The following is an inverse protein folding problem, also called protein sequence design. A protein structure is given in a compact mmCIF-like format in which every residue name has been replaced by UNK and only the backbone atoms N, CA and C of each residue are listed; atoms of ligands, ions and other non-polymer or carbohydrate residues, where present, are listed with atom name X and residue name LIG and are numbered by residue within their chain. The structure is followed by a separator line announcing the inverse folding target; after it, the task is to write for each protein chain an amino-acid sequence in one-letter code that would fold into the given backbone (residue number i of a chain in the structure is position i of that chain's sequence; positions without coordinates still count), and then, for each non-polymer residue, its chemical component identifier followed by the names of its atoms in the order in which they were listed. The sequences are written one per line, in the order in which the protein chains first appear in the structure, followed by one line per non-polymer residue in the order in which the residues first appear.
data_IF_163633663432
#
_entry.id   IF_163633663432
#
_cell.length_a   1.000
_cell.length_b   1.000
_cell.length_c   1.000
_cell.angle_alpha   90.00
_cell.angle_beta   90.00
_cell.angle_gamma   90.00
#
_symmetry.space_group_name_H-M   'P 1'
#
loop_
_entity.id
_entity.type
_entity.pdbx_description
1 polymer ?
#
# COMPACT_ATOMS: atom_id res chain seq x y z
N UNK A 1 23.66 13.63 -18.87
CA UNK A 1 21.58 13.78 -18.76
C UNK A 1 22.16 13.32 -17.00
N UNK A 2 20.84 13.49 -16.75
CA UNK A 2 20.83 13.35 -15.22
C UNK A 2 19.52 12.21 -15.15
N UNK A 3 20.08 11.16 -15.23
CA UNK A 3 19.04 10.05 -15.20
C UNK A 3 18.03 10.29 -13.90
N UNK A 4 16.88 9.86 -14.00
CA UNK A 4 15.48 9.95 -13.04
C UNK A 4 15.38 8.90 -12.83
N UNK A 5 15.76 8.13 -11.58
CA UNK A 5 14.85 6.59 -11.53
C UNK A 5 13.88 6.57 -10.73
N UNK A 6 13.12 6.50 -11.74
CA UNK A 6 11.35 6.46 -11.28
C UNK A 6 11.15 5.38 -10.33
N UNK A 7 11.02 5.36 -9.39
CA UNK A 7 10.99 4.02 -8.30
C UNK A 7 9.78 3.82 -7.96
N UNK A 8 8.89 2.42 -8.01
CA UNK A 8 7.55 2.12 -7.79
C UNK A 8 7.27 2.89 -6.52
N UNK A 9 6.14 3.52 -6.01
CA UNK A 9 6.26 3.77 -4.66
C UNK A 9 5.13 3.04 -4.48
N UNK A 10 5.48 1.69 -3.35
CA UNK A 10 4.15 1.13 -3.08
C UNK A 10 3.41 1.86 -2.17
N UNK A 11 2.17 2.31 -1.69
CA UNK A 11 1.72 2.71 -0.45
C UNK A 11 0.91 2.18 -0.04
N UNK A 12 0.78 1.76 1.37
CA UNK A 12 -0.94 0.83 1.58
C UNK A 12 -0.98 2.30 2.72
N UNK A 13 -2.21 3.18 2.79
CA UNK A 13 -3.64 3.81 3.67
C UNK A 13 -4.07 2.81 4.18
N UNK A 14 -4.12 3.41 5.67
CA UNK A 14 -5.20 2.86 6.64
C UNK A 14 -6.02 3.94 7.03
N UNK A 15 -7.11 3.63 7.88
CA UNK A 15 -8.08 4.63 8.53
C UNK A 15 -7.26 5.21 9.37
N UNK A 16 -6.27 4.94 9.97
CA UNK A 16 -5.16 5.21 11.12
C UNK A 16 -3.59 5.41 10.54
N UNK A 17 -3.18 4.88 10.04
CA UNK A 17 -1.76 4.72 9.52
C UNK A 17 -1.51 4.65 7.85
N UNK A 18 -0.65 5.38 7.57
CA UNK A 18 -0.01 5.41 5.81
C UNK A 18 1.38 4.85 5.79
N UNK A 19 1.67 3.62 5.43
CA UNK A 19 3.10 3.02 4.98
C UNK A 19 3.38 2.95 3.79
N UNK A 20 4.56 3.32 3.74
CA UNK A 20 5.29 3.42 2.17
C UNK A 20 6.50 2.80 2.11
N UNK A 21 6.57 2.20 1.18
CA UNK A 21 7.46 1.07 1.03
C UNK A 21 8.20 0.87 -0.54
N UNK A 22 9.26 0.99 -0.78
CA UNK A 22 9.84 0.69 -2.29
C UNK A 22 9.68 -0.71 -3.36
N UNK A 23 8.93 -1.52 -2.29
CA UNK A 23 9.64 -3.28 -2.58
C UNK A 23 7.75 -3.52 -2.60
N UNK A 24 7.19 -4.34 -3.86
CA UNK A 24 5.79 -4.89 -3.73
C UNK A 24 5.30 -5.77 -2.07
N UNK A 25 6.40 -6.49 -2.14
CA UNK A 25 6.51 -7.29 -0.79
C UNK A 25 6.12 -7.19 0.15
N UNK A 26 6.67 -5.89 0.83
CA UNK A 26 7.01 -6.01 2.08
C UNK A 26 5.19 -5.00 2.08
N UNK A 27 4.94 -3.96 0.74
CA UNK A 27 3.90 -3.29 0.84
C UNK A 27 2.25 -4.14 0.67
N UNK A 28 2.34 -5.85 0.69
CA UNK A 28 2.16 -6.61 0.19
C UNK A 28 1.64 -7.64 1.58
N UNK A 29 2.92 -7.84 2.03
CA UNK A 29 2.65 -8.45 3.45
C UNK A 29 2.12 -7.37 4.80
N UNK A 30 2.09 -6.16 4.46
CA UNK A 30 1.47 -5.04 5.29
C UNK A 30 0.11 -4.80 5.41
N UNK A 31 -0.16 -5.48 4.20
CA UNK A 31 -1.78 -5.19 3.28
C UNK A 31 -2.23 -6.51 4.09
N UNK A 32 -1.79 -7.62 4.10
CA UNK A 32 -2.20 -8.59 4.26
C UNK A 32 -2.28 -8.33 6.02
N UNK A 33 -1.31 -8.23 6.95
CA UNK A 33 -1.30 -8.00 7.88
C UNK A 33 -2.80 -7.23 8.64
N UNK A 34 -3.39 -6.15 7.18
CA UNK A 34 -4.46 -5.03 8.28
C UNK A 34 -5.39 -5.94 7.52
N UNK A 35 -5.51 -6.60 6.96
CA UNK A 35 -6.52 -7.53 6.52
C UNK A 35 -6.98 -8.51 7.12
N UNK A 36 -5.83 -9.05 8.06
CA UNK A 36 -5.97 -10.32 8.88
C UNK A 36 -6.70 -9.43 10.31
N UNK A 37 -6.23 -8.16 10.42
CA UNK A 37 -6.95 -7.77 11.73
C UNK A 37 -7.84 -6.83 11.35
N UNK A 38 -8.87 -6.94 10.17
CA UNK A 38 -9.89 -6.59 9.64
C UNK A 38 -9.66 -5.27 9.82
N UNK A 39 -8.78 -4.08 9.25
CA UNK A 39 -8.64 -3.17 9.16
C UNK A 39 -8.95 -2.48 7.92
N UNK A 40 -9.87 -1.82 7.60
CA UNK A 40 -9.47 -1.01 6.05
C UNK A 40 -8.03 -0.69 5.59
N UNK A 41 -8.25 -1.09 4.66
CA UNK A 41 -6.82 -0.69 4.25
C UNK A 41 -6.83 -0.09 2.86
N UNK A 42 -6.23 0.19 2.04
CA UNK A 42 -5.62 1.05 0.58
C UNK A 42 -4.27 0.61 -0.11
N UNK A 43 -4.16 -0.05 -1.08
CA UNK A 43 -2.83 0.02 -1.50
C UNK A 43 -2.66 0.74 -2.90
N UNK A 44 -1.91 1.55 -2.73
CA UNK A 44 -1.77 2.65 -4.15
C UNK A 44 -0.12 2.11 -4.62
N UNK A 45 -0.50 2.21 -5.55
CA UNK A 45 1.05 2.44 -6.07
C UNK A 45 1.37 3.27 -7.21
N UNK A 46 2.32 4.06 -7.21
CA UNK A 46 2.45 5.29 -7.43
C UNK A 46 1.45 6.31 -7.92
N UNK A 47 0.59 6.31 -6.71
CA UNK A 47 -0.45 6.83 -6.63
C UNK A 47 -2.12 6.62 -7.62
N UNK A 48 -1.50 5.46 -7.84
CA UNK A 48 -2.89 4.62 -8.51
C UNK A 48 -3.30 3.77 -7.48
N UNK A 49 -4.65 3.41 -7.15
CA UNK A 49 -4.99 2.70 -6.49
C UNK A 49 -5.01 0.80 -6.72
N UNK A 50 -4.39 0.08 -6.38
CA UNK A 50 -4.52 -1.11 -6.71
C UNK A 50 -5.36 -2.05 -6.00
N UNK A 51 -5.40 -2.33 -4.97
CA UNK A 51 -5.91 -3.06 -3.90
C UNK A 51 -6.71 -2.05 -3.16
N UNK A 52 -8.10 -2.54 -2.35
CA UNK A 52 -8.60 -2.13 -1.84
C UNK A 52 -9.60 -3.06 -0.85
N UNK A 53 -9.44 -3.02 0.23
CA UNK A 53 -10.03 -3.99 1.46
C UNK A 53 -10.71 -3.14 2.30
N UNK A 54 -11.92 -3.16 2.34
CA UNK A 54 -13.15 -2.83 2.71
C UNK A 54 -13.74 -3.75 3.83
N UNK A 55 -13.85 -4.49 5.01
CA UNK A 55 -14.53 -5.59 5.82
C UNK A 55 -16.18 -5.00 5.74
N UNK A 56 -16.61 -5.89 4.97
CA UNK A 56 -17.76 -5.93 4.95
C UNK A 56 -18.50 -5.49 6.60
N UNK A 57 -19.51 -4.75 6.60
CA UNK A 57 -19.69 -4.25 8.44
C UNK A 57 -20.84 -5.60 8.74
#
# INVERSE_FOLDING_TARGET
MTFHVNFPRYQVETASAQFQSPTQQKAEEIYQKYVNQKVPCELFLDGKLQKEYKPPL
#
